data_IF_422099648890
#
_entry.id   IF_422099648890
#
_cell.length_a   1.000
_cell.length_b   1.000
_cell.length_c   1.000
_cell.angle_alpha   90.00
_cell.angle_beta   90.00
_cell.angle_gamma   90.00
#
_symmetry.space_group_name_H-M   'P 1'
#
loop_
_entity.id
_entity.type
_entity.pdbx_description
1 polymer ?
#
# COMPACT_ATOMS: atom_id res chain seq x y z
N UNK A 1 -23.34 11.07 2.48
CA UNK A 1 -22.89 10.09 1.73
C UNK A 1 -21.90 9.62 1.84
N UNK A 2 -22.18 7.82 2.12
CA UNK A 2 -21.21 6.98 1.64
C UNK A 2 -21.38 6.23 0.35
N UNK A 3 -20.26 5.11 0.68
CA UNK A 3 -19.87 3.94 -0.44
C UNK A 3 -19.33 3.09 0.01
N UNK A 4 -20.11 1.75 0.15
CA UNK A 4 -19.25 0.69 0.45
C UNK A 4 -19.20 -0.24 -0.93
N UNK A 5 -17.65 -0.72 -1.34
CA UNK A 5 -17.55 -1.13 -2.35
C UNK A 5 -17.25 -2.75 -1.96
N UNK A 6 -18.09 -3.82 -2.49
CA UNK A 6 -17.70 -4.81 -2.36
C UNK A 6 -16.87 -5.19 -3.66
N UNK A 7 -15.49 -5.78 -3.61
CA UNK A 7 -14.76 -6.57 -4.12
C UNK A 7 -14.40 -8.08 -3.93
N UNK A 8 -14.54 -9.29 -4.98
CA UNK A 8 -14.51 -10.34 -4.91
C UNK A 8 -13.49 -10.75 -5.68
N UNK A 9 -12.42 -11.82 -4.90
CA UNK A 9 -11.49 -12.53 -5.52
C UNK A 9 -11.75 -13.40 -6.24
N UNK A 10 -12.93 -13.60 -7.00
CA UNK A 10 -13.79 -14.69 -7.18
C UNK A 10 -14.72 -14.55 -8.00
N UNK A 11 -16.44 -14.75 -7.71
CA UNK A 11 -17.45 -14.40 -8.16
C UNK A 11 -18.47 -13.64 -6.91
N UNK A 12 -18.91 -12.06 -7.00
CA UNK A 12 -19.43 -11.74 -5.99
C UNK A 12 -21.20 -11.73 -6.78
N UNK A 13 -21.66 -12.82 -5.67
CA UNK A 13 -23.22 -13.05 -6.63
C UNK A 13 -24.33 -11.90 -5.96
N UNK A 14 -25.58 -12.00 -6.79
CA UNK A 14 -26.80 -11.02 -6.07
C UNK A 14 -26.86 -11.36 -4.47
N UNK A 15 -26.59 -12.55 -3.46
CA UNK A 15 -26.66 -12.85 -2.70
C UNK A 15 -26.19 -12.10 -1.59
N UNK A 16 -24.67 -11.67 -1.95
CA UNK A 16 -23.47 -11.24 -0.78
C UNK A 16 -23.72 -10.19 -0.92
N UNK A 17 -24.51 -9.58 -2.02
CA UNK A 17 -24.62 -7.96 -2.28
C UNK A 17 -26.02 -7.74 -1.58
N UNK A 18 -27.35 -8.28 -1.35
CA UNK A 18 -27.95 -8.15 -0.86
C UNK A 18 -27.71 -8.17 0.63
N UNK A 19 -27.15 -9.61 0.96
CA UNK A 19 -26.54 -9.49 2.76
C UNK A 19 -25.95 -8.14 3.27
N UNK A 20 -25.37 -7.57 2.40
CA UNK A 20 -24.37 -6.17 2.60
C UNK A 20 -25.50 -5.14 3.11
N UNK A 21 -26.44 -5.12 1.79
CA UNK A 21 -27.53 -4.49 2.38
C UNK A 21 -28.21 -4.32 2.87
N UNK A 22 -28.84 -5.72 3.40
CA UNK A 22 -29.73 -5.93 4.76
C UNK A 22 -28.95 -5.48 6.08
N UNK A 23 -27.59 -6.27 6.20
CA UNK A 23 -26.27 -5.74 6.97
C UNK A 23 -26.66 -3.73 7.38
N UNK A 24 -26.77 -3.45 6.20
CA UNK A 24 -26.46 -1.86 6.36
C UNK A 24 -27.80 -1.30 6.93
N UNK A 25 -29.01 -1.58 6.82
CA UNK A 25 -30.75 -1.81 6.84
C UNK A 25 -30.77 -1.78 8.30
N UNK A 26 -30.31 -3.24 8.83
CA UNK A 26 -30.52 -3.59 9.89
C UNK A 26 -30.20 -2.64 10.68
N UNK A 27 -28.84 -2.04 10.92
CA UNK A 27 -27.99 -0.55 11.42
C UNK A 27 -28.51 0.76 11.10
N UNK A 28 -29.98 0.90 10.92
CA UNK A 28 -30.74 2.02 10.41
C UNK A 28 -30.31 2.97 9.50
N UNK A 29 -29.26 2.38 8.41
CA UNK A 29 -28.66 2.76 7.88
C UNK A 29 -29.92 3.60 6.77
N UNK A 30 -29.81 4.92 5.87
CA UNK A 30 -30.52 4.60 4.88
C UNK A 30 -29.90 4.37 3.18
N UNK A 31 -30.08 2.93 2.67
CA UNK A 31 -29.50 2.40 1.86
C UNK A 31 -30.17 2.31 0.64
N UNK A 32 -29.01 2.80 -0.41
CA UNK A 32 -30.00 2.57 -1.91
C UNK A 32 -29.74 1.22 -2.52
N UNK A 33 -30.18 1.01 -4.35
CA UNK A 33 -29.79 0.30 -4.60
C UNK A 33 -28.47 -0.52 -4.98
N UNK A 34 -28.03 -1.47 -5.23
CA UNK A 34 -26.57 -1.81 -5.76
C UNK A 34 -26.57 -1.27 -7.09
N UNK A 35 -24.97 -0.85 -6.71
CA UNK A 35 -24.64 -0.57 -8.54
C UNK A 35 -23.29 -1.19 -8.82
N UNK A 36 -23.85 -1.77 -9.59
CA UNK A 36 -22.43 -2.98 -10.58
C UNK A 36 -21.25 -2.15 -11.20
N UNK A 37 -19.79 -2.00 -10.65
CA UNK A 37 -19.10 -1.20 -11.67
C UNK A 37 -18.53 -2.23 -12.18
N UNK A 38 -18.69 -3.32 -11.84
CA UNK A 38 -18.14 -4.95 -12.92
C UNK A 38 -18.87 -6.02 -12.55
N UNK A 39 -20.03 -6.78 -13.38
CA UNK A 39 -20.60 -7.73 -12.99
C UNK A 39 -19.83 -9.00 -12.35
N UNK A 40 -20.86 -9.15 -11.36
CA UNK A 40 -19.93 -10.47 -10.48
C UNK A 40 -18.14 -10.33 -10.19
N UNK A 41 -17.60 -9.27 -10.28
CA UNK A 41 -16.38 -8.96 -9.59
C UNK A 41 -16.71 -7.56 -8.60
N UNK A 42 -17.42 -6.06 -8.87
CA UNK A 42 -17.40 -5.25 -7.89
C UNK A 42 -18.99 -4.47 -8.09
N UNK A 43 -19.48 -4.21 -6.99
CA UNK A 43 -20.63 -3.50 -6.66
C UNK A 43 -20.42 -2.44 -5.41
N UNK A 44 -20.90 -1.27 -5.90
CA UNK A 44 -21.18 -0.47 -5.07
C UNK A 44 -22.68 -0.21 -3.84
N UNK A 45 -22.37 0.02 -2.88
CA UNK A 45 -24.23 0.02 -2.07
C UNK A 45 -23.83 1.71 -1.78
N UNK A 46 -24.49 2.49 -2.07
CA UNK A 46 -24.46 3.95 -1.70
C UNK A 46 -25.77 4.23 -0.23
N UNK A 47 -25.13 4.73 0.82
CA UNK A 47 -25.89 5.32 1.99
C UNK A 47 -25.73 6.46 2.52
N UNK A 48 -26.94 6.47 3.45
CA UNK A 48 -26.57 7.66 4.60
C UNK A 48 -26.76 7.17 6.21
N UNK A 49 -25.57 7.58 7.23
CA UNK A 49 -25.89 7.09 8.27
C UNK A 49 -24.48 6.86 8.61
N UNK A 50 -23.79 6.13 9.72
CA UNK A 50 -22.91 6.57 10.31
C UNK A 50 -21.48 5.37 9.39
N UNK A 51 -20.55 6.19 9.06
CA UNK A 51 -19.61 6.02 8.53
C UNK A 51 -18.88 4.16 9.42
N UNK A 52 -18.75 4.33 10.48
CA UNK A 52 -17.99 3.93 11.56
C UNK A 52 -18.85 2.44 11.96
N UNK A 53 -20.13 2.76 11.97
CA UNK A 53 -21.42 1.37 12.03
C UNK A 53 -20.97 0.59 10.76
N UNK A 54 -20.86 1.08 9.97
CA UNK A 54 -21.06 0.77 8.51
C UNK A 54 -19.99 -0.39 8.41
N UNK A 55 -18.90 0.54 8.35
CA UNK A 55 -17.45 -0.66 8.46
C UNK A 55 -17.39 -1.65 9.54
N UNK A 56 -17.99 -1.58 10.45
CA UNK A 56 -18.19 -2.31 11.60
C UNK A 56 -18.79 -3.83 11.21
N UNK A 57 -20.09 -3.28 10.54
CA UNK A 57 -20.63 -4.57 10.66
C UNK A 57 -20.62 -5.68 8.90
N UNK A 58 -20.13 -4.27 7.90
CA UNK A 58 -19.79 -5.12 7.06
C UNK A 58 -18.29 -5.85 6.75
N UNK A 59 -17.26 -5.98 7.60
CA UNK A 59 -16.61 -6.07 8.41
C UNK A 59 -16.61 -7.50 8.85
N UNK A 60 -18.09 -8.29 9.37
CA UNK A 60 -18.60 -9.23 9.59
C UNK A 60 -18.96 -10.11 8.29
N UNK A 61 -18.85 -9.54 7.46
CA UNK A 61 -19.18 -10.87 6.72
C UNK A 61 -18.16 -11.86 5.97
N UNK A 62 -18.15 -12.82 6.25
CA UNK A 62 -17.52 -13.92 6.07
C UNK A 62 -17.23 -14.53 4.81
N UNK A 63 -17.47 -14.16 3.54
CA UNK A 63 -17.47 -14.51 2.45
C UNK A 63 -16.35 -15.33 1.66
N UNK A 64 -15.19 -15.45 2.18
CA UNK A 64 -13.96 -15.79 2.35
C UNK A 64 -12.91 -15.56 1.11
N UNK A 65 -13.44 -14.77 0.29
CA UNK A 65 -12.60 -13.74 -1.18
C UNK A 65 -13.38 -12.53 -1.02
N UNK A 66 -13.58 -12.01 -0.38
CA UNK A 66 -14.37 -10.71 -0.51
C UNK A 66 -13.60 -9.30 0.54
N UNK A 67 -12.89 -8.53 -0.23
CA UNK A 67 -12.69 -7.62 0.16
C UNK A 67 -13.66 -6.26 0.73
N UNK A 68 -13.76 -5.29 1.16
CA UNK A 68 -14.91 -4.06 1.23
C UNK A 68 -14.28 -3.17 1.60
N UNK A 69 -14.46 -2.04 0.83
CA UNK A 69 -13.87 -0.45 1.08
C UNK A 69 -15.36 0.33 1.45
N UNK A 70 -15.35 1.04 2.77
CA UNK A 70 -16.50 1.85 3.05
C UNK A 70 -16.04 3.06 3.29
N UNK A 71 -15.94 3.98 2.19
CA UNK A 71 -15.32 5.47 2.25
C UNK A 71 -16.25 6.47 1.70
N UNK A 72 -16.53 7.99 2.40
CA UNK A 72 -17.15 8.69 1.75
C UNK A 72 -16.86 9.25 0.69
N UNK A 73 -18.44 9.16 -0.21
CA UNK A 73 -18.73 9.19 -1.46
C UNK A 73 -17.38 10.83 -2.00
N UNK A 74 -17.87 11.99 -1.50
CA UNK A 74 -17.18 12.93 -2.55
C UNK A 74 -16.09 12.99 -2.57
N UNK A 75 -14.94 12.77 -2.20
CA UNK A 75 -13.13 12.58 -2.93
C UNK A 75 -13.03 11.15 -2.94
N UNK A 76 -13.87 10.64 -3.47
CA UNK A 76 -13.85 8.46 -3.64
C UNK A 76 -12.94 8.26 -4.61
N UNK A 77 -12.61 9.51 -5.76
CA UNK A 77 -11.40 9.32 -6.96
C UNK A 77 -10.43 10.14 -6.21
N UNK A 78 -9.22 9.32 -6.06
CA UNK A 78 -7.76 10.11 -5.05
C UNK A 78 -7.54 10.69 -6.01
N UNK A 79 -6.96 11.83 -5.97
CA UNK A 79 -5.76 12.64 -6.53
C UNK A 79 -4.03 12.38 -6.29
N UNK A 80 -4.19 11.65 -5.31
CA UNK A 80 -2.86 11.27 -4.95
C UNK A 80 -2.61 10.13 -4.35
N UNK A 81 -1.40 9.31 -4.92
CA UNK A 81 -1.64 7.93 -4.12
C UNK A 81 0.10 8.07 -3.53
N UNK A 82 0.17 7.69 -2.32
CA UNK A 82 1.63 7.28 -1.66
C UNK A 82 1.30 5.62 -1.57
N UNK A 83 2.72 5.14 -1.46
CA UNK A 83 2.40 4.13 -1.11
C UNK A 83 3.87 3.49 -0.89
N UNK A 84 3.93 2.12 -0.02
CA UNK A 84 4.96 1.52 0.42
C UNK A 84 5.74 0.65 -0.88
N UNK A 85 6.80 0.60 -1.11
CA UNK A 85 7.56 -0.39 -1.70
C UNK A 85 7.41 -1.74 -1.37
N UNK A 86 8.03 -2.90 -0.20
CA UNK A 86 8.23 -4.02 0.01
C UNK A 86 7.00 -4.11 0.47
N UNK A 87 6.35 -5.74 -0.13
CA UNK A 87 5.66 -6.49 0.39
C UNK A 87 4.37 -5.67 0.09
N UNK A 88 4.25 -4.12 -0.60
CA UNK A 88 3.09 -3.99 -0.82
C UNK A 88 3.39 -3.46 -2.59
N UNK A 89 4.56 -2.67 -3.11
CA UNK A 89 4.28 -2.67 -4.67
C UNK A 89 4.91 -3.48 -5.48
N UNK A 90 5.84 -4.44 -4.44
CA UNK A 90 6.71 -5.41 -4.78
C UNK A 90 6.11 -6.66 -3.84
N UNK A 91 6.69 -8.15 -3.99
CA UNK A 91 6.23 -9.04 -3.31
C UNK A 91 7.30 -9.23 -2.33
N UNK A 92 8.63 -8.66 -2.17
CA UNK A 92 9.76 -9.37 -1.28
C UNK A 92 10.26 -8.31 -0.06
N UNK A 93 10.88 -8.64 0.76
CA UNK A 93 11.35 -7.52 1.65
C UNK A 93 13.54 -7.37 1.19
N UNK A 94 13.22 -6.28 0.09
CA UNK A 94 14.37 -6.03 -0.46
C UNK A 94 15.70 -5.98 0.57
N UNK A 95 15.83 -6.14 1.91
CA UNK A 95 17.08 -5.90 2.91
C UNK A 95 17.47 -7.31 2.68
N UNK A 96 16.03 -8.26 3.12
CA UNK A 96 15.80 -9.72 3.44
C UNK A 96 16.61 -10.53 2.53
N UNK A 97 16.40 -10.45 1.41
CA UNK A 97 16.48 -10.72 -0.32
C UNK A 97 18.42 -10.36 -0.13
N UNK A 98 18.69 -9.35 -0.23
CA UNK A 98 19.70 -9.39 -0.06
C UNK A 98 20.89 -9.88 0.84
N UNK A 99 20.42 -9.48 2.09
CA UNK A 99 21.30 -10.99 3.34
C UNK A 99 20.74 -12.06 2.82
N UNK A 100 19.80 -12.87 2.56
CA UNK A 100 19.94 -14.13 1.54
C UNK A 100 20.71 -14.52 0.47
N UNK A 101 21.00 -13.50 -0.26
CA UNK A 101 22.09 -13.44 -1.39
C UNK A 101 23.40 -13.15 -0.78
N UNK A 102 23.79 -12.62 0.33
CA UNK A 102 24.78 -12.15 0.89
C UNK A 102 25.03 -13.75 1.89
N UNK A 103 24.26 -14.20 2.19
CA UNK A 103 24.84 -15.32 2.97
C UNK A 103 24.73 -14.60 4.48
N UNK A 104 23.81 -13.87 5.15
CA UNK A 104 23.92 -12.68 5.95
C UNK A 104 22.31 -12.71 6.85
N UNK A 105 21.49 -14.00 6.00
CA UNK A 105 20.20 -14.13 6.29
C UNK A 105 19.84 -14.15 8.37
N UNK A 106 20.63 -14.96 9.06
CA UNK A 106 20.79 -15.10 10.40
C UNK A 106 21.02 -13.89 11.02
N UNK A 107 21.96 -13.10 10.18
CA UNK A 107 22.62 -11.79 11.36
C UNK A 107 21.39 -10.44 11.25
N UNK A 108 20.34 -10.53 9.53
CA UNK A 108 19.76 -9.99 9.82
C UNK A 108 18.46 -9.85 10.05
N UNK A 109 18.22 -10.90 10.50
CA UNK A 109 16.80 -11.77 10.93
C UNK A 109 17.13 -11.46 12.25
N UNK A 110 18.16 -11.33 13.41
CA UNK A 110 18.82 -11.09 14.47
C UNK A 110 18.51 -9.64 14.91
N UNK A 111 18.98 -9.16 14.15
CA UNK A 111 19.07 -7.45 14.33
C UNK A 111 17.43 -7.15 14.52
N UNK A 112 16.77 -7.85 13.23
CA UNK A 112 15.16 -7.14 13.09
C UNK A 112 14.47 -7.97 14.17
N UNK A 113 14.55 -8.95 15.15
CA UNK A 113 14.12 -9.62 16.18
C UNK A 113 14.06 -8.41 17.22
N UNK A 114 15.20 -7.70 17.00
CA UNK A 114 15.88 -7.03 18.37
C UNK A 114 15.04 -5.82 18.21
N UNK A 115 15.08 -5.10 16.94
CA UNK A 115 14.16 -4.04 16.62
C UNK A 115 12.89 -4.62 16.85
N UNK A 116 12.02 -5.41 16.65
CA UNK A 116 10.80 -5.29 17.05
C UNK A 116 10.42 -5.70 17.97
N UNK A 117 11.20 -6.18 18.83
CA UNK A 117 11.12 -6.04 20.82
C UNK A 117 11.27 -4.71 21.30
N UNK A 118 11.61 -3.74 20.79
CA UNK A 118 12.23 -2.81 21.00
C UNK A 118 13.08 -1.74 21.57
N UNK A 119 14.40 -3.41 21.52
CA UNK A 119 15.24 -3.18 22.09
C UNK A 119 16.48 -2.35 20.73
N UNK A 120 16.06 -2.21 20.04
CA UNK A 120 16.50 -1.36 18.92
C UNK A 120 15.94 0.04 18.18
N UNK A 121 15.94 1.17 17.83
CA UNK A 121 14.93 1.83 17.33
C UNK A 121 15.61 1.15 15.59
N UNK A 122 14.63 1.80 14.78
CA UNK A 122 14.32 1.75 13.87
C UNK A 122 15.69 2.38 13.06
N UNK A 123 16.27 3.25 13.46
CA UNK A 123 17.72 4.10 12.71
C UNK A 123 18.75 2.98 12.72
N UNK A 124 19.14 2.93 14.27
CA UNK A 124 20.19 1.70 14.84
C UNK A 124 19.87 0.81 14.25
N UNK A 125 18.64 -0.33 13.69
CA UNK A 125 18.52 -1.67 13.36
C UNK A 125 18.88 -1.09 11.97
N UNK A 126 18.57 0.08 11.21
CA UNK A 126 18.98 -0.07 9.93
C UNK A 126 20.28 0.21 9.24
N UNK A 127 21.01 1.07 10.19
CA UNK A 127 22.49 1.25 10.28
C UNK A 127 23.00 -0.52 10.42
N UNK A 128 22.83 -0.77 11.65
CA UNK A 128 23.35 -2.32 11.92
C UNK A 128 23.22 -3.01 10.34
N UNK A 129 21.75 -3.47 10.64
CA UNK A 129 21.74 -3.76 8.94
C UNK A 129 22.29 -3.60 7.67
N UNK A 130 22.67 -2.51 7.58
CA UNK A 130 23.08 -1.78 6.24
C UNK A 130 24.85 -1.99 6.32
N UNK A 131 25.32 -2.11 7.58
CA UNK A 131 26.60 -2.31 8.30
C UNK A 131 27.31 -3.87 7.79
N UNK A 132 26.08 -4.63 7.93
CA UNK A 132 26.79 -5.88 7.18
C UNK A 132 26.94 -6.56 5.79
N UNK A 133 25.99 -5.32 5.11
CA UNK A 133 26.55 -4.88 3.45
C UNK A 133 27.76 -4.40 2.91
N UNK A 134 28.45 -3.86 4.16
CA UNK A 134 30.05 -3.26 3.79
C UNK A 134 30.81 -4.30 3.21
N UNK A 135 31.50 -3.71 1.84
CA UNK A 135 32.58 -4.51 1.22
C UNK A 135 31.61 -5.14 -0.23
N UNK A 136 30.54 -5.57 -0.01
CA UNK A 136 29.66 -5.80 -0.81
C UNK A 136 29.82 -5.32 -2.56
N UNK A 137 30.22 -5.65 -3.97
CA UNK A 137 30.19 -4.86 -4.88
C UNK A 137 28.59 -4.80 -4.96
N UNK A 138 28.77 -3.00 -5.68
CA UNK A 138 27.24 -2.56 -5.78
C UNK A 138 26.44 -3.02 -7.34
N UNK A 139 26.82 -4.17 -8.04
CA UNK A 139 26.67 -4.96 -9.04
C UNK A 139 25.61 -6.44 -8.40
N UNK A 140 25.93 -6.71 -6.65
CA UNK A 140 25.15 -7.28 -6.34
C UNK A 140 23.59 -6.69 -6.05
N UNK A 141 23.50 -5.67 -5.92
CA UNK A 141 22.03 -4.69 -6.11
C UNK A 141 21.72 -5.09 -7.26
N UNK A 142 21.85 -5.30 -8.38
CA UNK A 142 21.35 -5.02 -9.67
C UNK A 142 20.78 -6.69 -9.76
N UNK A 143 21.96 -7.28 -9.57
CA UNK A 143 21.45 -9.29 -9.51
C UNK A 143 20.30 -9.26 -8.81
N UNK A 144 20.32 -8.83 -7.48
CA UNK A 144 19.80 -9.51 -6.62
C UNK A 144 17.80 -8.77 -6.93
N UNK A 145 17.74 -7.40 -7.32
CA UNK A 145 16.64 -6.78 -8.00
C UNK A 145 16.57 -7.54 -9.26
N UNK A 146 16.97 -8.08 -10.00
CA UNK A 146 16.71 -8.86 -11.12
C UNK A 146 16.48 -10.22 -10.89
N UNK A 147 16.53 -11.11 -10.11
CA UNK A 147 16.54 -11.95 -10.03
C UNK A 147 15.13 -12.58 -8.64
N UNK A 148 14.82 -11.42 -7.84
CA UNK A 148 14.07 -11.57 -6.27
C UNK A 148 13.16 -10.82 -6.34
N UNK A 149 13.12 -9.63 -7.16
CA UNK A 149 12.13 -8.21 -7.31
C UNK A 149 11.38 -9.03 -7.98
N UNK A 150 9.68 -8.92 -7.95
CA UNK A 150 8.39 -9.16 -8.76
C UNK A 150 7.81 -7.82 -8.05
N UNK A 151 7.01 -7.37 -9.30
CA UNK A 151 5.85 -6.02 -8.87
C UNK A 151 4.44 -6.96 -8.35
N UNK A 152 4.15 -6.32 -7.58
CA UNK A 152 3.17 -7.16 -7.03
C UNK A 152 1.83 -7.19 -8.39
N UNK A 153 0.89 -8.16 -8.47
CA UNK A 153 -0.20 -8.07 -9.63
C UNK A 153 -0.96 -7.10 -8.98
N UNK A 154 -1.38 -5.93 -10.48
CA UNK A 154 -2.26 -4.79 -10.55
C UNK A 154 -1.21 -3.54 -9.78
N UNK A 155 0.04 -3.46 -9.40
CA UNK A 155 0.47 -2.55 -8.97
C UNK A 155 0.77 -1.13 -10.47
N UNK A 156 1.31 -1.82 -11.83
CA UNK A 156 1.01 -1.17 -12.55
C UNK A 156 0.20 -0.83 -13.26
N UNK A 157 -1.27 -1.63 -13.63
CA UNK A 157 -2.11 -0.94 -14.08
C UNK A 157 -3.21 0.33 -12.67
N UNK A 158 -2.94 0.11 -11.46
CA UNK A 158 -3.45 0.94 -10.37
C UNK A 158 -2.66 1.90 -10.85
N UNK A 159 -1.40 2.50 -10.81
CA UNK A 159 -0.59 3.71 -10.92
C UNK A 159 -0.86 4.38 -11.88
N UNK A 160 -0.80 3.38 -13.43
CA UNK A 160 -1.04 4.24 -14.59
C UNK A 160 -2.75 4.40 -14.94
N UNK A 161 -3.50 3.90 -14.25
CA UNK A 161 -5.41 4.01 -14.19
C UNK A 161 -5.03 5.75 -13.76
N UNK A 162 -4.87 5.41 -12.15
CA UNK A 162 -4.83 6.46 -11.52
C UNK A 162 -4.03 7.71 -12.23
N UNK A 163 -3.10 7.69 -13.01
CA UNK A 163 -2.10 8.77 -13.53
C UNK A 163 -2.76 9.50 -14.85
N UNK A 164 -3.42 8.39 -15.22
CA UNK A 164 -4.59 8.66 -16.36
C UNK A 164 -5.58 9.54 -16.15
N UNK A 165 -6.52 9.43 -15.08
CA UNK A 165 -7.51 9.99 -14.31
C UNK A 165 -7.02 11.69 -13.54
N UNK A 166 -5.43 11.58 -14.19
CA UNK A 166 -4.39 13.13 -13.28
C UNK A 166 -3.96 12.90 -11.93
N UNK A 167 -4.06 11.68 -11.17
CA UNK A 167 -3.65 11.89 -9.99
C UNK A 167 -2.03 12.36 -10.05
N UNK A 168 -1.41 12.39 -8.74
CA UNK A 168 -0.06 12.49 -9.00
C UNK A 168 0.06 10.84 -8.19
N UNK A 169 1.75 10.01 -8.28
CA UNK A 169 1.84 9.37 -7.61
C UNK A 169 3.45 9.55 -7.33
N UNK A 170 3.55 8.45 -5.92
CA UNK A 170 4.88 8.59 -5.01
C UNK A 170 5.03 7.09 -4.59
N UNK A 171 6.59 6.49 -4.99
CA UNK A 171 6.46 5.70 -4.14
C UNK A 171 7.82 5.95 -2.68
N UNK A 172 7.41 5.38 -1.47
CA UNK A 172 7.90 5.90 -0.50
C UNK A 172 8.25 4.82 0.08
N UNK A 173 9.37 4.63 0.87
CA UNK A 173 10.08 3.09 1.35
C UNK A 173 10.91 3.80 2.65
N UNK A 174 11.03 2.52 2.94
CA UNK A 174 12.68 2.12 4.23
C UNK A 174 13.39 1.59 3.17
N UNK A 175 13.14 1.06 2.41
CA UNK A 175 14.09 0.36 1.13
C UNK A 175 14.98 0.73 0.52
N UNK A 176 15.13 0.50 -0.78
CA UNK A 176 16.71 1.30 -0.97
C UNK A 176 16.72 2.20 -2.41
N UNK A 177 17.14 2.95 -2.96
CA UNK A 177 16.68 3.91 -4.35
C UNK A 177 17.53 3.05 -5.30
N UNK A 178 18.34 1.89 -5.01
CA UNK A 178 19.00 0.76 -6.14
C UNK A 178 17.89 -0.09 -6.35
N UNK A 179 16.23 -0.07 -5.61
CA UNK A 179 15.41 -1.02 -5.69
C UNK A 179 14.10 0.05 -6.22
N UNK A 180 13.96 0.58 -5.57
CA UNK A 180 12.73 1.55 -5.38
C UNK A 180 12.85 2.53 -6.42
N UNK A 181 14.11 2.84 -7.44
CA UNK A 181 14.20 3.64 -8.36
C UNK A 181 13.75 2.65 -9.68
N UNK A 182 14.18 1.71 -9.47
CA UNK A 182 13.78 0.68 -11.05
C UNK A 182 12.28 0.30 -10.65
N UNK A 183 11.69 0.15 -9.66
CA UNK A 183 10.77 -0.20 -9.41
C UNK A 183 9.53 0.20 -9.30
N UNK A 184 9.58 2.17 -8.75
CA UNK A 184 8.98 3.60 -9.77
C UNK A 184 8.84 3.44 -11.14
N UNK A 185 10.28 3.39 -11.53
CA UNK A 185 10.35 3.40 -13.14
C UNK A 185 9.39 2.46 -13.46
N UNK A 186 9.24 1.23 -13.44
CA UNK A 186 9.00 0.57 -13.68
C UNK A 186 7.12 0.19 -13.66
N UNK A 187 7.14 0.32 -12.86
CA UNK A 187 5.36 0.60 -12.43
C UNK A 187 4.67 2.35 -12.84
N UNK A 188 5.86 3.08 -13.22
CA UNK A 188 5.38 4.36 -13.81
C UNK A 188 4.91 5.43 -12.80
N UNK A 189 5.61 5.37 -11.55
CA UNK A 189 5.43 6.34 -10.68
C UNK A 189 6.30 7.17 -10.76
N UNK A 190 5.44 8.84 -10.87
CA UNK A 190 6.01 10.30 -11.05
C UNK A 190 6.94 10.39 -9.95
N UNK A 191 7.60 10.11 -8.86
CA UNK A 191 8.41 10.52 -7.57
C UNK A 191 8.42 9.33 -6.61
N UNK A 192 9.57 8.67 -6.50
CA UNK A 192 10.16 7.95 -5.59
C UNK A 192 11.05 8.66 -4.43
N UNK A 193 10.65 8.23 -3.45
CA UNK A 193 11.53 8.34 -2.38
C UNK A 193 11.99 7.29 -1.28
N UNK A 194 13.47 6.92 -1.22
CA UNK A 194 14.09 6.18 -0.50
C UNK A 194 15.41 6.03 -0.12
N UNK A 195 15.69 5.79 0.77
CA UNK A 195 17.01 5.17 1.64
C UNK A 195 17.96 5.46 0.50
N UNK A 196 18.73 5.87 0.80
CA UNK A 196 20.36 5.54 -0.20
C UNK A 196 21.78 5.18 0.54
N UNK A 197 22.00 3.93 0.15
CA UNK A 197 23.48 3.17 0.36
C UNK A 197 24.15 3.82 0.15
N UNK A 198 25.44 4.13 0.45
CA UNK A 198 26.77 4.78 0.39
C UNK A 198 27.31 3.70 -0.39
N UNK A 199 27.67 4.10 -2.13
CA UNK A 199 28.74 3.56 -2.80
C UNK A 199 30.13 4.20 -2.97
N UNK A 200 30.99 3.49 -2.45
CA UNK A 200 32.57 4.12 -3.01
C UNK A 200 33.06 3.55 -3.77
N UNK A 201 33.95 3.60 -4.96
CA UNK A 201 34.63 2.75 -5.39
C UNK A 201 33.76 1.34 -6.09
N UNK A 202 32.85 1.44 -6.41
CA UNK A 202 31.86 0.13 -7.10
C UNK A 202 31.34 -0.69 -5.89
N UNK A 203 31.81 -0.31 -4.59
CA UNK A 203 31.95 -0.84 -3.40
C UNK A 203 30.64 -0.27 -2.01
N UNK A 204 29.64 -0.77 -1.73
CA UNK A 204 28.67 -0.67 -0.90
C UNK A 204 29.76 -0.63 0.36
N UNK A 205 29.92 0.77 1.35
CA UNK A 205 30.29 0.78 2.42
C UNK A 205 29.99 0.54 3.70
N UNK A 206 28.87 -0.05 3.74
CA UNK A 206 28.20 -0.43 4.56
C UNK A 206 27.42 1.16 5.56
N UNK A 207 27.01 1.99 4.82
CA UNK A 207 26.17 3.16 5.18
C UNK A 207 25.31 3.30 4.29
N UNK A 208 23.92 3.95 5.15
CA UNK A 208 23.45 4.84 4.75
C UNK A 208 23.18 6.16 4.61
N UNK A 209 22.96 6.61 3.90
CA UNK A 209 22.90 8.22 3.32
C UNK A 209 21.49 8.96 4.50
N UNK A 210 21.46 10.00 4.65
CA UNK A 210 20.76 10.95 5.22
C UNK A 210 20.02 11.64 4.27
N UNK A 211 18.93 12.47 4.68
CA UNK A 211 17.80 12.06 5.49
C UNK A 211 17.64 10.10 5.50
N UNK A 212 17.49 9.70 6.72
CA UNK A 212 16.79 8.39 6.50
C UNK A 212 15.05 8.69 6.27
N UNK A 213 14.40 7.65 5.62
CA UNK A 213 13.21 7.76 5.37
C UNK A 213 12.83 6.16 6.23
N UNK A 214 12.05 7.00 8.03
CA UNK A 214 11.28 6.24 8.44
C UNK A 214 9.91 6.49 8.34
N UNK A 215 8.87 6.54 8.97
CA UNK A 215 7.43 6.02 9.29
C UNK A 215 7.03 7.36 8.94
N UNK A 216 7.73 8.21 9.97
CA UNK A 216 8.06 10.17 9.96
C UNK A 216 7.84 10.51 8.59
N UNK A 217 9.21 9.97 8.09
CA UNK A 217 9.21 10.62 6.25
C UNK A 217 8.25 10.18 5.50
N UNK A 218 7.23 9.12 5.30
CA UNK A 218 6.24 8.80 5.01
C UNK A 218 5.20 9.59 5.14
N UNK A 219 4.80 9.97 6.72
CA UNK A 219 3.55 10.44 6.68
C UNK A 219 4.16 12.40 6.03
N UNK A 220 5.26 12.68 6.14
CA UNK A 220 5.70 13.80 5.90
C UNK A 220 5.61 14.10 4.46
N UNK A 221 5.79 13.17 3.40
CA UNK A 221 5.85 12.77 2.31
C UNK A 221 4.55 13.17 1.41
N UNK A 222 3.46 12.54 2.56
CA UNK A 222 2.36 12.27 2.03
C UNK A 222 2.11 13.76 2.66
N UNK A 223 1.98 14.61 3.49
CA UNK A 223 1.53 16.24 3.90
C UNK A 223 2.50 16.92 2.69
N UNK A 224 3.34 16.77 2.42
CA UNK A 224 4.37 17.78 1.59
C UNK A 224 3.58 17.51 -0.16
N UNK A 225 3.60 16.26 -0.13
CA UNK A 225 3.03 16.26 -1.63
C UNK A 225 1.40 16.70 -1.89
N UNK A 226 0.75 16.84 -1.21
CA UNK A 226 -0.52 17.15 -1.24
C UNK A 226 -0.59 18.63 -0.76
N UNK A 227 0.37 19.25 -0.40
CA UNK A 227 0.53 20.85 0.26
C UNK A 227 0.88 21.70 -1.49
N UNK A 228 1.78 20.65 -1.90
CA UNK A 228 2.23 20.78 -2.94
C UNK A 228 1.51 20.93 -4.28
N UNK A 229 0.51 20.12 -4.32
CA UNK A 229 -0.70 20.14 -5.40
C UNK A 229 -1.95 21.38 -4.86
N UNK A 230 -1.58 21.54 -3.81
CA UNK A 230 -2.80 22.01 -3.30
C UNK A 230 -4.36 20.69 -3.19
N UNK A 231 -3.87 19.61 -2.68
CA UNK A 231 -5.15 18.84 -2.45
C UNK A 231 -5.15 18.47 -1.00
N UNK A 232 -6.58 18.79 -0.48
CA UNK A 232 -6.73 18.57 1.00
C UNK A 232 -6.52 16.44 1.04
N UNK A 233 -6.17 15.88 2.13
CA UNK A 233 -5.79 14.90 2.31
C UNK A 233 -7.02 14.34 2.47
N UNK A 234 -8.18 14.76 2.22
CA UNK A 234 -9.43 13.87 2.18
C UNK A 234 -9.37 12.95 0.23
N UNK A 235 -8.49 13.85 -0.62
CA UNK A 235 -8.36 13.32 -1.72
C UNK A 235 -7.14 12.49 -1.89
N UNK A 236 -6.30 12.03 -0.86
CA UNK A 236 -4.90 10.91 -1.00
C UNK A 236 -5.65 9.40 -0.63
N UNK A 237 -4.58 8.76 -1.36
CA UNK A 237 -4.66 7.41 -0.77
C UNK A 237 -3.63 6.82 -0.28
N UNK A 238 -3.56 6.27 0.37
CA UNK A 238 -1.95 5.34 1.36
C UNK A 238 -2.42 4.18 1.43
N UNK A 239 -1.18 3.25 0.79
CA UNK A 239 -1.18 2.13 0.78
C UNK A 239 -0.08 1.50 1.11
N UNK A 240 -0.25 0.09 2.13
CA UNK A 240 0.99 -0.08 2.80
C UNK A 240 0.72 -1.47 3.68
N UNK A 241 1.26 -2.47 4.04
CA UNK A 241 0.90 -3.16 4.89
C UNK A 241 2.01 -3.47 6.22
N UNK A 242 2.80 -2.50 6.79
CA UNK A 242 3.51 -2.59 7.49
C UNK A 242 3.24 -1.78 8.65
N UNK A 243 3.61 -1.48 10.27
CA UNK A 243 3.26 -0.60 10.99
C UNK A 243 4.11 0.50 10.88
N UNK A 244 5.36 0.48 10.22
CA UNK A 244 5.74 2.01 10.05
C UNK A 244 4.85 2.94 8.82
N UNK A 245 3.86 1.82 8.05
CA UNK A 245 3.19 2.74 7.44
C UNK A 245 1.80 3.66 7.96
N UNK A 246 1.40 3.11 9.12
CA UNK A 246 0.51 3.65 9.62
C UNK A 246 0.16 5.24 9.76
N UNK A 247 1.49 5.86 10.53
CA UNK A 247 1.11 7.45 10.42
C UNK A 247 0.67 7.62 8.60
N UNK A 248 1.23 7.88 7.74
CA UNK A 248 0.75 7.58 6.72
C UNK A 248 -0.85 7.41 6.03
N UNK A 249 -0.71 5.79 6.43
CA UNK A 249 -2.36 5.16 6.30
C UNK A 249 -3.58 6.44 7.19
N UNK A 250 -3.12 6.20 8.15
CA UNK A 250 -4.12 7.26 9.59
C UNK A 250 -4.44 8.74 9.03
N UNK A 251 -3.22 8.99 8.10
CA UNK A 251 -3.63 10.64 8.05
C UNK A 251 -4.27 10.70 6.09
N UNK A 252 -3.99 9.60 5.37
CA UNK A 252 -4.63 9.42 4.52
C UNK A 252 -6.02 9.89 3.99
N UNK A 253 -7.46 10.33 3.12
CA UNK A 253 -8.24 10.20 2.91
C UNK A 253 -9.14 9.32 2.43
N UNK A 254 -7.73 8.15 2.46
CA UNK A 254 -8.26 6.41 2.52
C UNK A 254 -7.43 6.10 2.77
N UNK A 255 -6.83 5.18 3.67
CA UNK A 255 -5.82 4.67 4.01
C UNK A 255 -6.33 2.62 4.24
N UNK A 256 -5.22 2.22 3.21
CA UNK A 256 -5.33 0.92 3.30
C UNK A 256 -4.54 -0.15 3.35
N UNK A 257 -4.57 -0.88 3.84
CA UNK A 257 -3.89 -2.32 4.75
C UNK A 257 -3.81 -3.10 3.11
N UNK A 258 -2.47 -3.29 2.58
CA UNK A 258 -2.58 -4.32 1.56
C UNK A 258 -1.77 -5.29 1.94
N UNK A 259 -2.67 -6.74 2.20
CA UNK A 259 -2.07 -7.89 2.83
C UNK A 259 -1.36 -7.62 3.77
N UNK A 260 -2.23 -7.13 4.77
CA UNK A 260 -1.68 -6.43 5.99
C UNK A 260 -1.36 -6.69 7.18
N UNK A 261 -0.37 -6.77 8.35
CA UNK A 261 -0.10 -7.11 9.06
C UNK A 261 -0.67 -6.60 10.34
N UNK A 262 -1.35 -7.13 11.57
CA UNK A 262 -2.30 -6.69 12.23
C UNK A 262 -2.48 -5.35 12.79
N UNK A 263 -1.27 -4.78 12.96
CA UNK A 263 -1.16 -3.65 13.55
C UNK A 263 -1.76 -2.20 12.44
N UNK A 264 -0.96 -2.80 11.39
CA UNK A 264 -1.63 -1.91 10.53
C UNK A 264 -3.38 -2.34 9.77
N UNK A 265 -3.43 -3.45 10.07
CA UNK A 265 -5.06 -3.55 9.62
C UNK A 265 -6.01 -2.90 10.57
N UNK A 266 -5.60 -3.20 11.61
CA UNK A 266 -6.56 -2.08 12.70
C UNK A 266 -6.34 -0.64 12.61
N UNK A 267 -5.30 -0.26 12.07
CA UNK A 267 -5.26 1.24 11.54
C UNK A 267 -6.08 1.59 10.56
N UNK A 268 -6.09 0.67 9.93
CA UNK A 268 -6.66 0.96 8.20
C UNK A 268 -7.81 1.05 8.22
N UNK A 269 -8.66 2.39 6.90
CA UNK A 269 -9.57 2.51 6.86
C UNK A 269 -10.26 0.93 6.35
N UNK A 270 -9.84 0.40 5.30
CA UNK A 270 -9.67 -0.94 4.69
C UNK A 270 -8.67 -1.75 4.51
N UNK A 271 -8.90 -2.91 4.58
CA UNK A 271 -7.61 -3.97 3.87
C UNK A 271 -8.06 -5.00 3.15
N UNK A 272 -7.70 -4.89 1.72
CA UNK A 272 -7.34 -5.54 0.61
C UNK A 272 -6.87 -7.11 1.09
N UNK A 273 -7.15 -7.99 1.30
CA UNK A 273 -6.93 -9.18 1.51
C UNK A 273 -6.85 -10.46 0.29
N UNK A 274 -7.97 -10.21 -0.31
CA UNK A 274 -7.99 -11.13 -0.95
C UNK A 274 -7.81 -11.19 -2.64
N UNK A 275 -7.54 -9.67 -3.19
CA UNK A 275 -7.55 -9.41 -4.68
C UNK A 275 -6.33 -8.64 -4.39
N UNK A 276 -5.99 -8.49 -5.81
CA UNK A 276 -4.81 -7.69 -5.79
C UNK A 276 -5.03 -6.18 -6.14
N UNK A 277 -3.64 -5.37 -5.83
CA UNK A 277 -3.97 -3.90 -6.07
C UNK A 277 -4.76 -3.12 -7.18
N UNK A 278 -5.35 -3.89 -8.29
CA UNK A 278 -6.65 -3.47 -8.70
C UNK A 278 -7.83 -3.52 -8.35
N UNK A 279 -7.61 -3.78 -6.86
CA UNK A 279 -9.21 -3.86 -6.06
C UNK A 279 -9.10 -2.57 -5.93
N UNK A 280 -8.07 -1.74 -5.57
CA UNK A 280 -8.31 0.01 -5.28
C UNK A 280 -8.65 0.81 -6.52
N UNK A 281 -9.11 0.54 -7.75
CA UNK A 281 -9.53 0.59 -8.52
C UNK A 281 -11.32 1.04 -8.80
N UNK A 282 -11.40 -0.24 -8.45
CA UNK A 282 -12.91 -0.62 -7.95
C UNK A 282 -13.43 0.21 -6.67
N UNK A 283 -12.75 0.34 -5.52
CA UNK A 283 -12.36 1.18 -4.14
C UNK A 283 -13.07 2.47 -4.77
N UNK A 284 -12.10 3.05 -5.78
CA UNK A 284 -12.01 4.54 -6.38
C UNK A 284 -13.49 4.65 -6.92
N UNK A 285 -14.09 3.44 -7.56
CA UNK A 285 -15.06 3.88 -8.41
C UNK A 285 -14.70 3.56 -9.69
N UNK A 286 -13.27 3.09 -10.70
CA UNK A 286 -12.80 2.87 -11.62
C UNK A 286 -12.77 1.22 -12.13
N UNK A 287 -14.72 1.50 -13.07
CA UNK A 287 -15.02 -0.03 -13.57
C UNK A 287 -14.21 -0.18 -14.72
N UNK A 288 -13.57 -1.56 -14.68
CA UNK A 288 -12.70 -2.53 -15.78
C UNK A 288 -12.12 -1.84 -17.04
N UNK A 289 -13.28 -1.17 -18.05
CA UNK A 289 -13.28 -0.59 -18.92
C UNK A 289 -12.44 0.56 -18.64
N UNK A 290 -12.14 1.60 -17.93
CA UNK A 290 -11.43 2.33 -17.60
C UNK A 290 -9.91 2.11 -17.55
N UNK A 291 -9.30 1.10 -16.91
CA UNK A 291 -8.21 0.45 -16.46
C UNK A 291 -7.27 0.85 -17.86
N UNK A 292 -6.00 1.41 -17.45
CA UNK A 292 -4.72 1.39 -18.34
C UNK A 292 -4.46 -0.26 -18.13
N UNK A 293 -4.62 -0.97 -19.09
CA UNK A 293 -3.60 -2.18 -19.43
C UNK A 293 -2.45 -2.10 -19.60
N UNK A 294 -1.77 -2.32 -18.76
CA UNK A 294 0.15 -2.57 -19.12
C UNK A 294 0.33 -3.84 -19.02
#
# INVERSE_FOLDING_TARGET
MFVATLIAAGKLTDEVVREAIDRLDMTGHDVGAPHWLDEHDAADIYFQGSLVSARSELAKMDHGALDVVVQPMGDRAKKLIIADMDSTMITVECIDELADYAGLKDQVAAITKRAMTGELDFRAALEERVALLGGMSEGVLAECRYERVKLTRGARTLVQTMKAHGAHSVLVTGGFTAFAGPVGEAIGFDKVVANELVIKDGMLTGKVAEPIVDKDAKLATLTAEAAKLGLPLAATLAVGDGANDIPMITSAGLGIGYRPHPAAEEAADAAIRHHDLTALLWAQGYPRRSWVLG
#
